data_IF_427056725688
#
_entry.id   IF_427056725688
#
_cell.length_a   1.000
_cell.length_b   1.000
_cell.length_c   1.000
_cell.angle_alpha   90.00
_cell.angle_beta   90.00
_cell.angle_gamma   90.00
#
_symmetry.space_group_name_H-M   'P 1'
#
loop_
_entity.id
_entity.type
_entity.pdbx_description
1 polymer ?
#
# COMPACT_ATOMS: atom_id res chain seq x y z
N UNK A 1 -17.51 -13.97 20.92
CA UNK A 1 -18.88 -13.43 20.46
C UNK A 1 -18.58 -11.69 19.62
N UNK A 2 -18.39 -12.19 18.76
CA UNK A 2 -17.88 -10.59 17.95
C UNK A 2 -19.33 -9.65 17.48
N UNK A 3 -18.76 -8.35 17.74
CA UNK A 3 -20.04 -7.44 17.05
C UNK A 3 -20.94 -7.96 15.75
N UNK A 4 -21.87 -7.13 15.38
CA UNK A 4 -22.20 -7.15 14.43
C UNK A 4 -21.72 -6.11 13.61
N UNK A 5 -20.74 -6.24 12.47
CA UNK A 5 -20.28 -5.14 12.02
C UNK A 5 -21.06 -3.75 11.52
N UNK A 6 -22.33 -3.71 10.90
CA UNK A 6 -23.10 -2.61 10.80
C UNK A 6 -22.90 -1.83 12.27
N UNK A 7 -22.96 -2.30 13.70
CA UNK A 7 -23.37 -1.66 14.73
C UNK A 7 -21.96 -1.32 15.01
N UNK A 8 -20.81 -1.53 14.24
CA UNK A 8 -19.59 -1.18 15.23
C UNK A 8 -19.64 0.52 14.57
N UNK A 9 -19.20 1.41 15.60
CA UNK A 9 -19.33 2.95 15.20
C UNK A 9 -17.55 3.14 15.15
N UNK A 10 -17.33 2.30 16.24
CA UNK A 10 -15.63 2.93 16.35
C UNK A 10 -14.55 1.15 15.86
N UNK A 11 -13.33 1.41 15.49
CA UNK A 11 -11.91 0.55 14.98
C UNK A 11 -10.75 1.16 15.61
N UNK A 12 -10.47 0.49 16.55
CA UNK A 12 -8.97 0.93 17.09
C UNK A 12 -8.47 -0.55 16.43
N UNK A 13 -6.81 0.11 15.67
CA UNK A 13 -6.36 -1.17 14.79
C UNK A 13 -4.59 -0.73 15.57
N UNK A 14 -3.92 -1.29 16.23
CA UNK A 14 -2.46 -1.71 16.73
C UNK A 14 -1.75 -2.49 15.64
N UNK A 15 -0.83 -1.84 14.87
CA UNK A 15 0.13 -2.55 14.23
C UNK A 15 1.61 -3.06 15.12
N UNK A 16 2.23 -4.19 14.87
CA UNK A 16 3.37 -3.85 15.28
C UNK A 16 4.03 -4.57 14.48
N UNK A 17 5.45 -4.53 13.73
CA UNK A 17 6.31 -5.32 12.72
C UNK A 17 6.25 -6.65 13.39
N UNK A 18 7.26 -6.74 14.49
CA UNK A 18 7.61 -7.82 14.72
C UNK A 18 9.39 -7.40 14.98
N UNK A 19 9.74 -8.95 14.64
CA UNK A 19 10.86 -9.04 14.36
C UNK A 19 11.64 -8.74 12.99
N UNK A 20 11.10 -7.29 12.51
CA UNK A 20 12.02 -6.99 11.45
C UNK A 20 13.22 -6.04 12.20
N UNK A 21 14.25 -5.76 11.47
CA UNK A 21 15.56 -4.68 11.69
C UNK A 21 15.50 -3.81 11.66
N UNK A 22 15.88 -2.90 12.52
CA UNK A 22 16.08 -1.24 12.12
C UNK A 22 16.44 -1.04 10.64
N UNK A 23 16.51 0.16 10.17
CA UNK A 23 14.88 1.10 10.35
C UNK A 23 13.95 0.89 9.71
N UNK A 24 13.29 -0.16 9.35
CA UNK A 24 12.08 -0.87 8.79
C UNK A 24 11.28 -1.37 9.88
N UNK A 25 11.19 -1.34 11.40
CA UNK A 25 10.97 -1.87 12.48
C UNK A 25 9.70 -0.33 12.31
N UNK A 26 8.69 -0.95 12.67
CA UNK A 26 7.72 0.02 13.30
C UNK A 26 6.49 0.07 13.77
N UNK A 27 5.54 0.75 14.58
CA UNK A 27 4.56 0.64 14.83
C UNK A 27 3.54 1.55 14.25
N UNK A 28 2.29 1.13 14.12
CA UNK A 28 1.25 2.50 13.95
C UNK A 28 0.02 1.76 14.65
N UNK A 29 -1.05 3.12 14.73
CA UNK A 29 -2.26 3.19 15.23
C UNK A 29 -2.93 3.79 14.42
N UNK A 30 -4.35 3.38 14.10
CA UNK A 30 -5.37 3.90 13.71
C UNK A 30 -6.52 3.70 14.68
N UNK A 31 -7.15 4.89 14.48
CA UNK A 31 -8.32 5.37 15.63
C UNK A 31 -9.74 5.73 14.17
N UNK A 32 -10.40 4.85 14.31
CA UNK A 32 -11.42 5.17 13.16
C UNK A 32 -12.81 5.77 13.89
N UNK A 33 -13.80 6.82 13.68
CA UNK A 33 -14.88 6.81 14.44
C UNK A 33 -15.55 7.09 13.37
N UNK A 34 -16.93 6.04 12.92
CA UNK A 34 -17.74 5.72 11.73
C UNK A 34 -18.84 6.94 11.83
N UNK A 35 -18.39 8.02 11.38
CA UNK A 35 -19.46 9.42 11.26
C UNK A 35 -20.59 8.92 10.02
N UNK A 36 -21.49 10.31 9.94
CA UNK A 36 -22.56 10.38 8.84
C UNK A 36 -21.93 10.58 7.55
N UNK A 37 -20.95 11.51 7.15
CA UNK A 37 -20.41 11.99 6.08
C UNK A 37 -18.73 11.37 5.92
N UNK A 38 -18.31 10.88 6.71
CA UNK A 38 -16.92 10.75 6.86
C UNK A 38 -16.22 9.94 7.82
N UNK A 39 -14.86 9.25 7.66
CA UNK A 39 -14.62 8.68 8.93
C UNK A 39 -13.51 9.52 9.57
N UNK A 40 -14.08 9.84 10.43
CA UNK A 40 -13.30 10.44 11.17
C UNK A 40 -11.97 9.60 11.74
N UNK A 41 -10.61 10.37 11.65
CA UNK A 41 -9.28 9.43 11.98
C UNK A 41 -8.95 9.68 12.28
N UNK A 42 -7.73 9.28 13.59
CA UNK A 42 -6.60 9.27 13.69
C UNK A 42 -5.41 8.48 13.54
N UNK A 43 -4.29 8.66 12.97
CA UNK A 43 -3.17 8.14 12.75
C UNK A 43 -1.56 8.10 13.15
N UNK A 44 -0.81 7.50 13.55
CA UNK A 44 0.19 7.66 14.11
C UNK A 44 0.92 6.43 13.76
N UNK A 45 2.28 6.59 13.36
CA UNK A 45 3.40 6.10 13.16
C UNK A 45 4.58 5.90 12.98
N UNK A 46 5.30 5.47 14.04
CA UNK A 46 6.44 5.49 14.22
C UNK A 46 7.49 4.41 13.86
N UNK A 47 8.61 4.73 13.97
CA UNK A 47 9.72 3.96 13.39
C UNK A 47 10.58 3.79 15.09
N UNK A 48 10.76 2.17 15.27
CA UNK A 48 11.51 2.40 16.58
C UNK A 48 12.89 1.37 16.33
N UNK A 49 13.78 1.11 17.29
CA UNK A 49 15.28 0.91 17.30
C UNK A 49 16.25 1.78 16.17
N UNK A 50 15.68 2.46 15.80
CA UNK A 50 16.27 3.33 15.15
C UNK A 50 17.90 4.29 16.05
N UNK A 51 17.73 4.17 16.77
CA UNK A 51 18.98 4.87 17.93
C UNK A 51 20.22 3.98 17.62
N UNK A 52 19.92 3.02 17.57
CA UNK A 52 21.35 1.69 17.26
C UNK A 52 21.98 2.04 15.79
N UNK A 53 21.52 2.78 14.81
CA UNK A 53 22.07 3.20 13.87
C UNK A 53 22.57 4.92 13.68
N UNK A 54 23.20 4.58 12.37
CA UNK A 54 23.85 6.02 11.97
C UNK A 54 23.08 6.71 11.08
N UNK A 55 22.79 7.64 11.11
CA UNK A 55 22.25 9.01 9.89
C UNK A 55 22.22 8.41 8.55
N UNK A 56 23.73 8.06 8.27
CA UNK A 56 23.99 7.93 6.82
C UNK A 56 23.60 6.28 7.03
N UNK A 57 23.89 4.98 7.65
CA UNK A 57 22.44 3.70 7.60
C UNK A 57 21.15 4.48 7.26
N UNK A 58 20.66 5.54 7.76
CA UNK A 58 19.18 5.03 8.11
C UNK A 58 18.54 5.84 6.44
N UNK A 59 19.41 6.62 5.78
CA UNK A 59 19.39 7.86 5.00
C UNK A 59 19.94 6.81 3.42
N UNK A 60 20.93 5.71 3.68
CA UNK A 60 20.91 4.78 2.82
C UNK A 60 20.27 3.68 2.23
N UNK A 61 19.57 3.62 3.01
CA UNK A 61 18.32 2.62 3.64
C UNK A 61 16.82 3.12 3.30
N UNK A 62 17.09 4.72 2.79
CA UNK A 62 16.06 5.19 2.20
C UNK A 62 15.17 5.76 2.88
N UNK A 63 15.77 5.46 4.12
CA UNK A 63 14.66 6.93 5.87
C UNK A 63 15.08 7.81 5.54
N UNK A 64 14.09 8.86 6.20
CA UNK A 64 14.53 9.92 6.46
C UNK A 64 14.57 10.10 8.24
N UNK A 65 15.51 10.89 9.19
CA UNK A 65 15.47 11.47 10.08
C UNK A 65 14.08 11.52 11.24
N UNK A 66 13.37 11.69 10.60
CA UNK A 66 11.87 12.71 10.53
C UNK A 66 10.86 11.49 9.82
N UNK A 67 10.96 10.19 9.78
CA UNK A 67 9.73 9.48 8.97
C UNK A 67 8.00 9.17 9.75
N UNK A 68 8.50 9.86 11.57
CA UNK A 68 7.22 9.78 12.21
C UNK A 68 6.40 10.08 11.83
N UNK A 69 5.13 10.30 11.32
CA UNK A 69 3.90 10.90 11.19
C UNK A 69 2.67 10.75 12.02
N UNK A 70 2.11 11.73 12.17
CA UNK A 70 0.51 11.94 12.74
C UNK A 70 -0.25 12.07 11.82
N UNK A 71 -1.51 11.72 12.15
CA UNK A 71 -2.76 12.73 11.22
C UNK A 71 -3.48 12.25 12.40
N UNK A 72 -4.25 14.13 12.22
CA UNK A 72 -5.72 13.89 12.46
C UNK A 72 -6.81 14.51 11.50
N UNK A 73 -8.41 13.88 10.98
CA UNK A 73 -8.90 14.31 10.03
C UNK A 73 -10.28 13.34 9.24
N UNK A 74 -10.68 13.84 8.08
CA UNK A 74 -11.30 13.52 7.83
C UNK A 74 -11.15 12.70 6.58
N UNK A 75 -11.71 10.65 6.42
CA UNK A 75 -11.74 10.28 5.25
C UNK A 75 -12.34 9.89 4.53
N UNK A 76 -12.72 9.59 3.50
CA UNK A 76 -13.80 9.13 2.53
C UNK A 76 -14.74 8.22 2.82
N UNK A 77 -16.12 8.53 3.38
CA UNK A 77 -16.75 7.26 3.83
C UNK A 77 -16.67 6.19 3.31
N UNK A 78 -16.19 5.90 1.75
CA UNK A 78 -16.28 4.49 1.12
C UNK A 78 -15.86 3.24 2.20
N UNK A 79 -14.44 4.08 3.14
CA UNK A 79 -13.37 3.39 3.98
C UNK A 79 -14.12 2.72 5.48
N UNK A 80 -15.24 2.91 5.65
CA UNK A 80 -15.91 2.46 6.38
C UNK A 80 -16.77 1.06 5.95
N UNK A 81 -17.38 1.57 5.09
CA UNK A 81 -17.88 0.06 4.44
C UNK A 81 -16.73 -1.18 4.03
N UNK A 82 -15.64 -0.82 3.80
CA UNK A 82 -14.37 -1.47 3.61
C UNK A 82 -14.23 -1.90 4.74
N UNK A 83 -13.73 -1.44 5.82
CA UNK A 83 -13.37 -1.97 7.60
C UNK A 83 -14.84 -2.79 7.84
N UNK A 84 -15.80 -2.39 7.72
CA UNK A 84 -16.81 -3.27 7.86
C UNK A 84 -17.15 -4.15 7.54
N UNK A 85 -16.95 -4.83 6.02
CA UNK A 85 -16.68 -5.72 5.43
C UNK A 85 -15.54 -6.64 5.43
N UNK A 86 -14.34 -6.11 5.74
CA UNK A 86 -13.27 -6.96 6.15
C UNK A 86 -13.34 -7.58 7.88
N UNK A 87 -14.17 -6.96 8.60
CA UNK A 87 -14.53 -7.24 10.07
C UNK A 87 -15.25 -8.41 10.24
N UNK A 88 -16.60 -8.22 9.01
CA UNK A 88 -17.36 -8.94 8.48
C UNK A 88 -17.07 -10.89 8.77
N UNK A 89 -16.00 -10.52 7.72
CA UNK A 89 -15.43 -11.48 6.96
C UNK A 89 -13.90 -12.50 7.73
N UNK A 90 -13.61 -11.50 8.73
CA UNK A 90 -12.51 -12.16 9.24
C UNK A 90 -13.26 -13.16 10.31
N UNK A 91 -11.96 -14.19 10.89
CA UNK A 91 -12.30 -14.99 11.38
C UNK A 91 -10.97 -14.42 12.84
N UNK A 92 -11.65 -14.99 13.95
CA UNK A 92 -10.58 -14.17 14.89
C UNK A 92 -9.49 -15.13 15.48
N UNK A 93 -8.91 -14.70 16.32
CA UNK A 93 -8.06 -15.92 17.21
C UNK A 93 -8.26 -16.11 18.48
N UNK A 94 -8.02 -17.18 19.34
CA UNK A 94 -8.28 -17.06 20.90
C UNK A 94 -7.46 -16.37 21.56
N UNK A 95 -6.10 -15.73 20.89
CA UNK A 95 -4.77 -15.17 21.64
C UNK A 95 -5.31 -14.13 22.19
N UNK A 96 -4.85 -13.51 23.06
CA UNK A 96 -5.13 -12.33 23.82
C UNK A 96 -4.01 -11.27 23.65
N UNK A 97 -2.87 -12.07 23.38
CA UNK A 97 -1.69 -10.99 23.16
C UNK A 97 -0.99 -11.57 21.19
N UNK A 98 -0.51 -10.38 21.18
CA UNK A 98 0.55 -10.94 19.83
C UNK A 98 1.88 -11.45 20.34
N UNK A 99 2.41 -12.79 19.18
CA UNK A 99 3.41 -12.84 19.58
C UNK A 99 5.05 -11.95 19.25
N UNK A 100 5.92 -12.61 19.42
CA UNK A 100 7.26 -11.92 18.75
C UNK A 100 7.17 -11.48 17.53
N UNK A 101 6.44 -12.28 16.18
CA UNK A 101 6.01 -11.61 15.42
C UNK A 101 5.34 -10.54 14.50
N UNK A 102 4.91 -10.03 16.03
CA UNK A 102 4.03 -8.55 15.91
C UNK A 102 2.76 -9.16 14.92
N UNK A 103 1.94 -7.90 14.50
CA UNK A 103 0.64 -8.26 13.92
C UNK A 103 -0.18 -7.34 14.35
N UNK A 104 -1.07 -7.25 13.87
CA UNK A 104 -2.50 -6.80 13.82
C UNK A 104 -3.58 -7.03 15.20
N UNK A 105 -3.82 -6.16 16.14
CA UNK A 105 -4.32 -6.36 16.96
C UNK A 105 -5.72 -5.36 16.94
N UNK A 106 -7.07 -5.64 17.10
CA UNK A 106 -8.06 -4.69 16.90
C UNK A 106 -9.06 -4.39 18.76
N UNK A 107 -9.68 -3.24 18.57
CA UNK A 107 -10.93 -3.31 19.53
C UNK A 107 -11.66 -1.93 18.45
N UNK A 108 -13.16 -3.00 18.59
CA UNK A 108 -14.34 -2.61 18.36
C UNK A 108 -14.98 -2.22 18.97
N UNK A 109 -15.89 -1.30 18.76
CA UNK A 109 -16.86 -0.38 19.86
C UNK A 109 -18.36 -0.25 18.86
N UNK A 110 -19.45 -0.88 19.18
CA UNK A 110 -20.62 -1.15 19.12
C UNK A 110 -21.62 0.23 18.95
N UNK A 111 -22.77 0.76 18.56
CA UNK A 111 -23.89 1.45 18.91
C UNK A 111 -24.39 1.22 20.55
N UNK A 112 -23.72 0.31 20.92
CA UNK A 112 -24.90 0.04 22.57
C UNK A 112 -23.69 0.08 23.07
N UNK A 113 -22.30 0.59 22.83
CA UNK A 113 -21.22 0.80 24.13
C UNK A 113 -20.39 -0.39 24.06
N UNK A 114 -20.95 -1.39 23.68
CA UNK A 114 -20.03 -3.25 24.14
C UNK A 114 -18.60 -3.21 23.34
N UNK A 115 -17.81 -3.47 24.15
CA UNK A 115 -15.93 -3.06 23.52
C UNK A 115 -15.34 -4.64 23.50
N UNK A 116 -14.98 -5.08 22.43
CA UNK A 116 -14.38 -6.06 22.28
C UNK A 116 -13.12 -5.94 21.49
N UNK A 117 -12.11 -6.83 22.08
CA UNK A 117 -10.25 -6.83 21.62
C UNK A 117 -10.35 -7.81 20.73
N UNK A 118 -9.91 -8.50 19.84
CA UNK A 118 -9.36 -9.00 19.47
C UNK A 118 -8.69 -9.63 18.40
N UNK A 119 -7.71 -10.59 17.54
CA UNK A 119 -6.46 -10.68 16.97
C UNK A 119 -7.48 -11.48 15.79
N UNK A 120 -7.25 -10.78 14.39
CA UNK A 120 -7.76 -11.42 13.64
C UNK A 120 -6.93 -12.39 12.88
N UNK A 121 -7.14 -13.53 12.29
CA UNK A 121 -6.38 -14.72 12.23
C UNK A 121 -6.20 -14.45 10.58
N UNK A 122 -6.96 -13.47 9.24
CA UNK A 122 -6.16 -13.00 8.19
C UNK A 122 -5.84 -12.04 8.61
N UNK A 123 -4.50 -11.83 8.74
CA UNK A 123 -3.58 -10.68 9.49
C UNK A 123 -3.11 -10.23 8.40
N UNK A 124 -2.78 -10.56 7.20
CA UNK A 124 -2.23 -10.27 5.55
C UNK A 124 -3.74 -8.89 5.47
N UNK A 125 -4.82 -9.72 5.00
CA UNK A 125 -5.83 -8.63 4.92
C UNK A 125 -6.23 -7.59 5.58
N UNK A 126 -5.89 -7.84 6.93
CA UNK A 126 -6.15 -6.32 7.39
C UNK A 126 -4.43 -5.59 7.50
N UNK A 127 -3.78 -6.06 7.12
CA UNK A 127 -2.33 -5.33 7.27
C UNK A 127 -2.26 -4.33 5.63
N UNK A 128 -2.99 -5.34 4.97
CA UNK A 128 -2.84 -4.39 3.08
C UNK A 128 -4.02 -3.77 3.34
N UNK A 129 -5.22 -3.75 3.98
CA UNK A 129 -6.24 -2.74 3.89
C UNK A 129 -5.78 -1.52 4.65
N UNK A 130 -4.72 -1.66 6.24
CA UNK A 130 -4.17 -0.40 6.29
C UNK A 130 -3.27 0.27 5.42
N UNK A 131 -2.72 -0.53 5.27
CA UNK A 131 -1.78 0.11 3.88
C UNK A 131 -2.27 0.89 2.98
N UNK A 132 -3.37 0.38 2.25
CA UNK A 132 -4.04 1.31 1.25
C UNK A 132 -5.16 2.58 1.93
N UNK A 133 -5.04 2.60 3.05
CA UNK A 133 -5.78 3.51 4.20
C UNK A 133 -5.25 4.53 4.50
N UNK A 134 -3.66 4.10 4.87
CA UNK A 134 -2.52 4.95 5.06
C UNK A 134 -2.06 5.75 4.00
N UNK A 135 -2.24 5.17 2.76
CA UNK A 135 -1.86 5.46 1.57
C UNK A 135 -3.43 6.69 1.17
N UNK A 136 -4.09 6.73 1.63
CA UNK A 136 -5.52 7.32 1.40
C UNK A 136 -5.42 8.88 2.35
N UNK A 137 -4.85 8.58 3.40
CA UNK A 137 -4.55 9.35 4.56
C UNK A 137 -3.31 10.13 3.69
N UNK A 138 -2.32 9.58 3.26
CA UNK A 138 -1.53 10.97 2.41
C UNK A 138 -1.61 11.44 1.63
N UNK A 139 -2.73 11.03 0.81
CA UNK A 139 -3.28 11.91 -0.32
C UNK A 139 -3.81 12.70 0.33
N UNK A 140 -4.97 12.77 0.96
CA UNK A 140 -6.41 13.68 1.32
C UNK A 140 -5.28 14.90 2.28
N UNK A 141 -4.10 14.23 2.82
CA UNK A 141 -3.22 15.37 3.41
C UNK A 141 -2.65 16.17 2.73
N UNK A 142 -2.59 15.33 1.54
CA UNK A 142 -1.30 16.43 0.27
C UNK A 142 0.03 15.84 0.75
N UNK A 143 0.56 14.81 1.60
CA UNK A 143 1.85 14.53 2.30
C UNK A 143 2.45 13.73 0.82
N UNK A 144 1.73 12.65 0.11
CA UNK A 144 2.29 12.27 -0.90
C UNK A 144 1.28 12.67 -2.59
N UNK A 145 1.24 12.80 -3.66
CA UNK A 145 0.71 12.57 -4.34
C UNK A 145 0.01 11.03 -4.88
N UNK A 146 -1.28 10.80 -6.16
CA UNK A 146 -1.49 9.61 -5.87
C UNK A 146 -0.30 8.64 -6.82
N UNK A 147 -0.17 7.64 -6.63
CA UNK A 147 0.72 6.66 -7.13
C UNK A 147 0.68 6.63 -8.42
N UNK A 148 2.06 6.55 -9.11
CA UNK A 148 1.56 6.91 -10.60
C UNK A 148 2.58 5.63 -11.47
N UNK A 149 2.02 4.39 -11.69
CA UNK A 149 2.89 3.46 -12.39
C UNK A 149 2.86 4.05 -13.97
N UNK A 150 3.91 4.30 -14.55
CA UNK A 150 4.01 4.26 -16.22
C UNK A 150 5.17 2.96 -16.51
N UNK A 151 4.73 2.69 -17.97
CA UNK A 151 5.10 1.75 -18.81
C UNK A 151 5.12 2.20 -20.07
N UNK A 152 6.46 2.02 -20.91
CA UNK A 152 6.78 2.21 -22.20
C UNK A 152 7.43 0.89 -22.57
N UNK A 153 6.06 0.88 -23.80
CA UNK A 153 6.76 0.23 -25.63
C UNK A 153 7.50 0.60 -26.36
N UNK A 154 8.86 1.01 -26.63
CA UNK A 154 8.99 0.95 -27.87
C UNK A 154 9.45 0.48 -28.83
N UNK A 155 8.71 0.40 -30.20
CA UNK A 155 9.05 -0.90 -31.45
C UNK A 155 9.22 0.33 -32.76
N UNK A 156 10.16 -0.29 -33.17
CA UNK A 156 10.82 0.61 -34.03
C UNK A 156 10.42 2.47 -34.30
N UNK A 157 9.07 2.65 -34.61
CA UNK A 157 8.21 4.03 -34.55
C UNK A 157 7.16 3.91 -33.92
N UNK A 158 6.74 2.89 -33.57
CA UNK A 158 5.40 2.87 -32.50
C UNK A 158 6.04 3.04 -31.16
N UNK A 159 5.47 3.97 -30.51
CA UNK A 159 5.42 4.40 -28.95
C UNK A 159 4.18 3.97 -28.03
N UNK A 160 4.22 2.94 -27.41
CA UNK A 160 2.79 2.58 -26.34
C UNK A 160 3.02 2.84 -24.85
N UNK A 161 2.76 4.05 -24.59
CA UNK A 161 2.51 4.86 -23.27
C UNK A 161 1.65 3.83 -22.61
N UNK A 162 1.38 3.30 -21.30
CA UNK A 162 0.44 2.95 -20.60
C UNK A 162 0.64 3.76 -19.03
N UNK A 163 -0.12 4.43 -18.53
CA UNK A 163 0.03 5.18 -17.27
C UNK A 163 -1.18 4.93 -16.40
N UNK A 164 -0.57 4.23 -15.00
CA UNK A 164 -1.76 3.54 -13.87
C UNK A 164 -1.53 4.58 -12.57
N UNK A 165 -2.78 5.02 -12.72
CA UNK A 165 -3.09 6.13 -11.43
C UNK A 165 -3.70 5.91 -10.44
N UNK A 166 -3.40 5.35 -9.47
CA UNK A 166 -4.10 4.41 -8.37
C UNK A 166 -4.30 5.74 -7.28
N UNK A 167 -5.76 5.95 -6.41
CA UNK A 167 -6.32 7.10 -6.24
C UNK A 167 -7.03 5.95 -4.69
N UNK A 168 -6.26 6.13 -3.70
CA UNK A 168 -6.22 5.23 -2.99
C UNK A 168 -7.71 6.27 -2.01
N UNK A 169 -7.87 7.38 -1.84
CA UNK A 169 -8.24 8.37 -1.04
C UNK A 169 -10.32 7.88 -1.93
N UNK A 170 -10.00 8.04 -3.22
CA UNK A 170 -11.59 7.46 -3.52
C UNK A 170 -11.80 5.85 -3.68
N UNK A 171 -10.41 4.81 -3.92
CA UNK A 171 -10.32 3.49 -4.42
C UNK A 171 -10.76 3.76 -5.54
N UNK A 172 -10.02 4.32 -6.74
CA UNK A 172 -9.98 4.35 -7.80
C UNK A 172 -8.09 4.43 -8.33
N UNK A 173 -8.69 3.06 -9.79
CA UNK A 173 -7.60 3.53 -10.76
C UNK A 173 -8.00 3.11 -11.94
N UNK A 174 -7.13 4.60 -12.85
CA UNK A 174 -7.09 5.21 -13.67
C UNK A 174 -6.21 4.76 -14.41
N UNK A 175 -6.39 4.28 -16.15
CA UNK A 175 -5.44 3.52 -16.34
C UNK A 175 -5.40 4.48 -18.24
N UNK A 176 -4.14 5.26 -18.39
CA UNK A 176 -4.36 5.90 -19.33
C UNK A 176 -3.32 5.38 -20.14
N UNK A 177 -3.83 4.85 -21.74
CA UNK A 177 -3.26 4.62 -22.46
C UNK A 177 -3.28 5.25 -23.78
N UNK A 178 -1.92 6.18 -24.54
CA UNK A 178 -2.10 6.68 -25.60
C UNK A 178 -2.30 7.86 -25.28
N UNK A 179 -3.01 8.75 -24.29
CA UNK A 179 -3.92 9.76 -24.24
C UNK A 179 -5.51 9.24 -23.78
N UNK A 180 -5.74 7.87 -24.04
CA UNK A 180 -7.29 7.44 -24.02
C UNK A 180 -7.34 6.86 -22.38
N UNK A 181 -8.05 7.60 -21.73
CA UNK A 181 -8.53 6.89 -19.90
C UNK A 181 -9.52 6.29 -20.17
N UNK A 182 -9.39 5.04 -19.34
CA UNK A 182 -10.13 4.86 -18.77
C UNK A 182 -10.68 4.42 -17.08
N UNK A 183 -11.54 3.65 -16.52
CA UNK A 183 -11.28 3.63 -15.20
C UNK A 183 -11.27 1.74 -15.11
N UNK A 184 -10.34 1.19 -14.98
CA UNK A 184 -10.14 -0.35 -14.24
C UNK A 184 -10.51 -0.36 -12.49
N UNK A 185 -11.38 -1.89 -12.05
CA UNK A 185 -11.52 -2.60 -11.60
C UNK A 185 -10.24 -2.27 -10.30
N UNK A 186 -10.65 -1.80 -9.29
CA UNK A 186 -9.53 -1.49 -8.21
C UNK A 186 -8.76 -2.63 -7.46
N UNK A 187 -8.86 -4.15 -7.78
CA UNK A 187 -8.31 -5.44 -7.22
C UNK A 187 -7.46 -5.75 -8.33
N UNK A 188 -7.87 -5.41 -9.59
CA UNK A 188 -6.81 -5.62 -10.83
C UNK A 188 -6.05 -4.84 -10.70
N UNK A 189 -6.20 -3.47 -10.25
CA UNK A 189 -5.26 -2.32 -10.56
C UNK A 189 -4.17 -3.26 -9.08
N UNK A 190 -4.78 -3.66 -8.29
CA UNK A 190 -4.19 -4.06 -7.19
C UNK A 190 -2.90 -5.21 -7.37
N UNK A 191 -3.20 -6.13 -8.23
CA UNK A 191 -2.66 -7.46 -8.57
C UNK A 191 -1.58 -6.96 -9.33
N UNK A 192 -1.45 -5.55 -10.09
CA UNK A 192 -0.60 -5.32 -11.11
C UNK A 192 0.65 -4.64 -10.24
N UNK A 193 0.13 -3.93 -9.13
CA UNK A 193 0.87 -2.81 -8.15
C UNK A 193 1.81 -4.10 -7.36
N UNK A 194 1.36 -4.74 -6.41
CA UNK A 194 1.67 -6.30 -6.13
C UNK A 194 2.40 -7.30 -6.50
N UNK A 195 2.63 -6.61 -8.23
CA UNK A 195 3.57 -7.93 -8.69
C UNK A 195 4.69 -7.11 -8.87
N UNK A 196 4.66 -5.54 -9.27
CA UNK A 196 5.69 -4.46 -9.41
C UNK A 196 6.06 -4.34 -8.72
N UNK A 197 5.90 -4.57 -6.97
CA UNK A 197 6.74 -4.85 -6.08
C UNK A 197 7.19 -5.70 -5.47
N UNK A 198 7.17 -6.59 -6.31
CA UNK A 198 7.84 -7.74 -5.96
C UNK A 198 9.84 -8.08 -6.60
N UNK A 199 9.98 -7.59 -7.87
CA UNK A 199 11.46 -7.74 -8.34
C UNK A 199 11.90 -6.51 -7.62
N UNK A 200 13.13 -6.00 -7.56
CA UNK A 200 14.50 -5.91 -7.33
C UNK A 200 14.83 -4.77 -8.65
N UNK A 201 15.00 -3.42 -8.33
CA UNK A 201 15.28 -2.69 -9.25
C UNK A 201 16.72 -1.95 -9.52
N UNK A 202 17.74 -2.18 -10.29
CA UNK A 202 18.71 -1.33 -10.53
C UNK A 202 18.65 0.06 -10.66
N UNK A 203 19.14 0.83 -9.83
CA UNK A 203 19.07 2.19 -10.09
C UNK A 203 20.17 2.66 -10.47
N UNK A 204 21.45 2.14 -10.35
CA UNK A 204 22.39 2.26 -11.44
C UNK A 204 22.15 2.38 -12.99
N UNK A 205 21.21 1.54 -13.10
CA UNK A 205 20.56 1.38 -14.63
C UNK A 205 19.50 2.37 -15.08
N UNK A 206 18.65 2.94 -14.01
CA UNK A 206 17.77 3.68 -13.90
C UNK A 206 17.63 5.16 -15.38
N UNK A 207 16.98 5.32 -15.69
CA UNK A 207 17.11 6.78 -16.73
C UNK A 207 16.25 7.52 -15.95
N UNK A 208 16.03 8.67 -15.82
CA UNK A 208 15.32 9.77 -15.48
C UNK A 208 14.42 10.09 -16.64
N UNK A 209 15.40 10.57 -17.51
CA UNK A 209 14.38 10.99 -18.94
C UNK A 209 13.66 9.93 -19.83
N UNK A 210 12.62 10.19 -20.51
CA UNK A 210 11.64 9.20 -21.63
C UNK A 210 12.53 8.18 -22.10
N UNK A 211 12.25 7.13 -22.04
CA UNK A 211 13.52 6.31 -23.06
C UNK A 211 12.74 6.28 -24.11
N UNK A 212 13.74 6.61 -25.75
CA UNK A 212 13.93 6.34 -26.89
C UNK A 212 14.39 5.07 -27.67
N UNK A 213 15.13 4.52 -26.96
CA UNK A 213 15.38 3.03 -27.51
C UNK A 213 14.24 2.29 -27.46
N UNK A 214 14.44 0.89 -28.30
CA UNK A 214 13.62 0.32 -28.54
C UNK A 214 13.63 -0.96 -27.21
N UNK A 215 12.81 -0.86 -26.86
CA UNK A 215 12.55 -1.91 -25.50
C UNK A 215 11.37 -1.37 -24.92
N UNK A 216 11.38 -1.94 -23.76
CA UNK A 216 10.40 -2.13 -22.58
C UNK A 216 10.90 -1.55 -21.30
N UNK A 217 10.20 -0.63 -20.42
CA UNK A 217 10.65 0.43 -19.78
C UNK A 217 9.68 0.27 -18.49
N UNK A 218 10.07 0.73 -17.19
CA UNK A 218 8.88 0.74 -16.35
C UNK A 218 9.64 1.98 -15.33
N UNK A 219 8.82 2.56 -15.19
CA UNK A 219 8.50 3.58 -14.06
C UNK A 219 7.39 3.16 -12.96
N UNK A 220 8.07 2.05 -11.79
CA UNK A 220 7.01 2.01 -10.75
C UNK A 220 6.93 3.10 -9.86
N UNK A 221 6.84 4.05 -10.19
CA UNK A 221 6.00 5.17 -8.95
C UNK A 221 7.70 5.87 -8.42
N UNK A 222 8.52 5.41 -8.96
CA UNK A 222 9.69 6.55 -8.15
C UNK A 222 10.33 7.76 -8.76
N UNK A 223 9.76 7.61 -9.96
CA UNK A 223 10.13 9.13 -11.43
C UNK A 223 10.67 8.54 -12.36
N UNK A 224 11.79 7.60 -11.93
CA UNK A 224 12.64 6.94 -13.21
C UNK A 224 12.51 5.80 -13.56
N UNK A 225 13.27 5.30 -15.25
CA UNK A 225 12.75 4.25 -16.30
C UNK A 225 13.97 3.08 -15.83
N UNK A 226 13.38 1.83 -15.83
CA UNK A 226 14.12 0.74 -15.18
C UNK A 226 13.59 -0.40 -16.89
N UNK A 227 14.46 -0.52 -17.32
CA UNK A 227 14.90 -1.31 -18.53
C UNK A 227 14.33 -2.72 -18.21
N UNK A 228 13.48 -3.27 -18.69
CA UNK A 228 13.10 -5.25 -18.03
C UNK A 228 13.92 -6.30 -18.46
N UNK A 229 14.54 -5.33 -19.71
CA UNK A 229 15.96 -7.01 -19.92
C UNK A 229 16.91 -7.02 -18.54
N UNK A 230 17.67 -5.34 -18.16
CA UNK A 230 18.77 -5.02 -17.78
C UNK A 230 18.45 -4.83 -16.24
N UNK A 231 17.69 -3.43 -15.74
CA UNK A 231 17.04 -2.71 -15.05
C UNK A 231 16.76 -3.93 -13.80
N UNK A 232 15.64 -4.62 -13.95
CA UNK A 232 14.77 -5.17 -13.40
C UNK A 232 15.29 -7.26 -13.14
N UNK A 233 15.06 -6.78 -11.69
CA UNK A 233 16.14 -8.27 -11.35
C UNK A 233 14.80 -8.95 -10.40
N UNK A 234 14.60 -10.33 -11.08
CA UNK A 234 13.49 -11.41 -10.31
C UNK A 234 14.66 -11.70 -9.22
N UNK A 235 13.72 -11.32 -7.53
CA UNK A 235 14.43 -11.77 -6.77
C UNK A 235 14.22 -13.25 -6.23
N UNK A 236 13.39 -14.04 -6.38
CA UNK A 236 13.12 -15.14 -6.51
C UNK A 236 13.01 -16.22 -7.91
N UNK A 237 14.38 -17.05 -8.21
CA UNK A 237 13.88 -17.73 -9.32
C UNK A 237 13.23 -18.66 -9.75
N UNK A 238 12.43 -19.29 -8.98
CA UNK A 238 11.20 -20.09 -9.18
C UNK A 238 9.91 -18.99 -9.52
N UNK A 239 10.39 -17.31 -9.38
CA UNK A 239 9.09 -16.64 -9.62
C UNK A 239 9.70 -15.69 -10.76
N UNK A 240 9.11 -15.79 -12.09
CA UNK A 240 9.12 -14.82 -12.91
C UNK A 240 8.58 -13.31 -12.92
N UNK A 241 8.91 -12.80 -12.21
CA UNK A 241 8.13 -11.23 -11.67
C UNK A 241 8.18 -10.65 -13.31
N UNK A 242 8.73 -10.57 -13.97
CA UNK A 242 9.30 -9.65 -15.00
C UNK A 242 8.26 -10.38 -15.71
N UNK A 243 8.27 -11.67 -16.55
CA UNK A 243 7.49 -11.72 -17.23
C UNK A 243 6.02 -11.69 -16.90
N UNK A 244 5.24 -11.82 -15.88
CA UNK A 244 3.66 -11.47 -15.27
C UNK A 244 3.81 -10.03 -15.21
N UNK A 245 4.51 -9.15 -14.82
CA UNK A 245 4.27 -7.59 -14.86
C UNK A 245 3.86 -7.48 -16.42
N UNK A 246 4.96 -8.19 -17.45
CA UNK A 246 4.92 -7.88 -19.27
C UNK A 246 3.50 -7.96 -19.32
N UNK A 247 3.00 -9.65 -18.98
CA UNK A 247 1.63 -10.41 -19.17
C UNK A 247 0.52 -9.08 -18.95
N UNK A 248 0.47 -9.09 -17.31
CA UNK A 248 -0.51 -7.82 -16.92
C UNK A 248 -0.66 -6.45 -18.04
N UNK A 249 0.32 -6.36 -17.53
CA UNK A 249 0.24 -4.44 -18.79
C UNK A 249 0.05 -5.01 -20.12
N UNK A 250 0.35 -5.89 -20.69
CA UNK A 250 0.35 -6.02 -22.47
C UNK A 250 -1.41 -6.26 -22.21
N UNK A 251 -2.20 -7.40 -21.20
CA UNK A 251 -3.49 -7.29 -21.19
C UNK A 251 -4.23 -6.33 -21.22
N UNK A 252 -3.75 -4.83 -20.85
CA UNK A 252 -4.63 -3.72 -20.45
C UNK A 252 -4.48 -2.89 -21.68
N UNK A 253 -3.89 -3.31 -22.43
CA UNK A 253 -3.42 -2.77 -24.14
C UNK A 253 -4.47 -3.53 -25.19
#
# INVERSE_FOLDING_TARGET
MHLKSDDIVRLEIDFITGEVPPPFCHIFKLKLSFSKNFVNTQFNIQYTDRETLTPEEIVDEGFTMADDYSYKGEIPKLWEDIFKKLYSSSKWSNLKTLGEKGGIKLLAKDIHGKLIRDIPLNQEDWYFTCQDFIQAIYEVSKKEAPMQIRYLEVKKEQKTMVEIVYKFSVRKVLLNINGKQKEIAWERGREIASLIFIPDYDYGLAIEDQPEKNGRYLDCGDGVWHNFEKGIINLDPSFDAKKKIQQALSELI
#
